data_IF_758023737583
#
_entry.id   IF_758023737583
#
_cell.length_a   1.000
_cell.length_b   1.000
_cell.length_c   1.000
_cell.angle_alpha   90.00
_cell.angle_beta   90.00
_cell.angle_gamma   90.00
#
_symmetry.space_group_name_H-M   'P 1'
#
loop_
_entity.id
_entity.type
_entity.pdbx_description
1 polymer ?
#
# COMPACT_ATOMS: atom_id res chain seq x y z
N UNK A 1 -71.98 -12.46 -27.83
CA UNK A 1 -70.49 -12.78 -27.72
C UNK A 1 -70.23 -11.76 -26.98
N UNK A 2 -69.56 -12.24 -25.97
CA UNK A 2 -69.11 -11.41 -24.55
C UNK A 2 -67.22 -11.82 -24.47
N UNK A 3 -66.19 -10.60 -25.64
CA UNK A 3 -65.10 -10.91 -25.62
C UNK A 3 -64.56 -10.83 -23.84
N UNK A 4 -64.15 -11.66 -23.37
CA UNK A 4 -63.55 -10.93 -21.92
C UNK A 4 -61.82 -10.71 -21.80
N UNK A 5 -61.66 -9.53 -22.05
CA UNK A 5 -59.90 -9.12 -21.49
C UNK A 5 -59.41 -9.52 -20.31
N UNK A 6 -58.66 -10.42 -20.65
CA UNK A 6 -57.69 -10.40 -19.26
C UNK A 6 -56.48 -9.36 -18.68
N UNK A 7 -56.46 -8.84 -18.15
CA UNK A 7 -55.63 -7.58 -17.67
C UNK A 7 -54.33 -8.76 -16.85
N UNK A 8 -53.49 -9.07 -17.46
CA UNK A 8 -52.41 -9.27 -16.57
C UNK A 8 -51.08 -7.99 -16.03
N UNK A 9 -51.67 -8.09 -15.08
CA UNK A 9 -50.77 -7.11 -13.88
C UNK A 9 -49.48 -7.81 -13.50
N UNK A 10 -48.66 -6.95 -14.26
CA UNK A 10 -46.75 -7.20 -14.05
C UNK A 10 -46.12 -6.95 -12.93
N UNK A 11 -46.14 -7.12 -11.64
CA UNK A 11 -45.98 -6.64 -10.35
C UNK A 11 -43.99 -6.18 -10.71
N UNK A 12 -43.83 -4.95 -10.97
CA UNK A 12 -42.45 -4.71 -10.70
C UNK A 12 -41.56 -4.54 -9.34
N UNK A 13 -41.39 -5.76 -8.92
CA UNK A 13 -40.82 -5.44 -7.89
C UNK A 13 -39.45 -4.40 -7.83
N UNK A 14 -39.41 -3.55 -6.67
CA UNK A 14 -38.49 -2.10 -6.79
C UNK A 14 -37.16 -2.60 -6.46
N UNK A 15 -36.26 -2.75 -7.81
CA UNK A 15 -34.90 -2.96 -7.74
C UNK A 15 -33.85 -1.73 -7.43
N UNK A 16 -34.75 -0.43 -6.58
CA UNK A 16 -34.08 0.51 -5.96
C UNK A 16 -33.84 0.22 -4.58
N UNK A 17 -34.16 -0.41 -4.03
CA UNK A 17 -33.88 -0.62 -2.73
C UNK A 17 -32.69 -1.63 -2.47
N UNK A 18 -31.89 -2.41 -3.54
CA UNK A 18 -30.83 -2.85 -3.04
C UNK A 18 -29.65 -2.07 -3.35
N UNK A 19 -30.08 -1.08 -3.98
CA UNK A 19 -28.69 0.12 -4.53
C UNK A 19 -28.19 0.93 -2.87
N UNK A 20 -29.18 0.72 -2.39
CA UNK A 20 -28.84 1.99 -1.19
C UNK A 20 -28.69 0.96 -0.05
N UNK A 21 -28.77 0.01 0.08
CA UNK A 21 -28.21 -1.03 1.36
C UNK A 21 -27.02 -1.18 1.10
N UNK A 22 -26.29 -1.03 0.06
CA UNK A 22 -24.66 -1.34 -0.31
C UNK A 22 -24.21 -0.32 0.30
N UNK A 23 -24.16 1.01 0.03
CA UNK A 23 -23.97 2.00 0.48
C UNK A 23 -23.45 2.41 1.53
N UNK A 24 -24.31 2.01 2.63
CA UNK A 24 -24.08 1.47 3.96
C UNK A 24 -23.11 0.75 4.10
N UNK A 25 -22.78 -0.15 4.08
CA UNK A 25 -21.99 -1.40 3.97
C UNK A 25 -20.64 -1.79 3.41
N UNK A 26 -19.88 -0.34 2.15
CA UNK A 26 -18.78 -0.31 2.09
C UNK A 26 -17.76 0.41 2.51
N UNK A 27 -16.65 -0.22 2.78
CA UNK A 27 -15.61 0.09 3.13
C UNK A 27 -14.65 1.08 2.04
N UNK A 28 -14.55 2.35 2.22
CA UNK A 28 -13.62 3.01 1.64
C UNK A 28 -12.09 3.14 2.12
N UNK A 29 -10.91 2.96 1.42
CA UNK A 29 -10.27 2.14 1.91
C UNK A 29 -9.23 2.78 0.80
N UNK A 30 -8.27 3.82 1.37
CA UNK A 30 -7.15 4.67 0.47
C UNK A 30 -6.19 4.06 0.99
N UNK A 31 -4.90 3.47 -0.27
CA UNK A 31 -3.71 2.46 0.27
C UNK A 31 -2.57 2.63 -0.72
N UNK A 32 -1.80 3.07 -0.06
CA UNK A 32 0.17 2.87 -0.80
C UNK A 32 -0.24 2.10 -2.02
N UNK A 33 0.01 2.43 -3.32
CA UNK A 33 0.31 1.69 -4.12
C UNK A 33 0.63 0.04 -4.43
N UNK A 34 1.91 0.23 -3.66
CA UNK A 34 3.02 -0.87 -3.12
C UNK A 34 1.73 -2.09 -2.37
N UNK A 35 1.05 -1.80 -2.32
CA UNK A 35 -0.13 -2.49 -2.00
C UNK A 35 -1.47 -3.81 -2.62
N UNK A 36 -1.31 -2.95 -3.99
CA UNK A 36 -1.94 -3.38 -4.79
C UNK A 36 -2.45 -4.37 -4.72
N UNK A 37 -1.88 -5.16 -5.08
CA UNK A 37 -1.90 -6.66 -5.48
C UNK A 37 -2.24 -7.61 -3.83
N UNK A 38 -1.92 -7.21 -2.66
CA UNK A 38 -2.01 -7.59 -1.73
C UNK A 38 -3.54 -6.98 -1.16
N UNK A 39 -4.01 -6.07 -1.78
CA UNK A 39 -4.93 -5.64 -1.09
C UNK A 39 -6.20 -5.84 -1.81
N UNK A 40 -6.16 -6.11 -3.22
CA UNK A 40 -6.92 -6.43 -4.01
C UNK A 40 -7.46 -8.08 -3.79
N UNK A 41 -6.26 -9.05 -4.25
CA UNK A 41 -6.33 -10.37 -4.44
C UNK A 41 -6.04 -11.17 -3.05
N UNK A 42 -5.94 -10.63 -2.23
CA UNK A 42 -5.49 -10.71 -0.38
C UNK A 42 -6.54 -10.77 0.33
N UNK A 43 -6.04 -9.24 1.02
CA UNK A 43 -7.40 -8.70 1.67
C UNK A 43 -8.68 -8.20 1.54
N UNK A 44 -9.07 -7.90 0.09
CA UNK A 44 -10.19 -7.15 0.06
C UNK A 44 -11.35 -8.79 0.17
N UNK A 45 -10.81 -9.37 -0.85
CA UNK A 45 -11.89 -11.26 -1.23
C UNK A 45 -12.16 -11.89 0.54
N UNK A 46 -11.15 -11.88 0.90
CA UNK A 46 -10.89 -12.22 2.54
C UNK A 46 -11.78 -11.51 3.51
N UNK A 47 -11.81 -9.90 3.37
CA UNK A 47 -12.69 -9.38 4.41
C UNK A 47 -14.28 -9.52 3.71
N UNK A 48 -14.16 -9.27 2.36
CA UNK A 48 -15.70 -9.53 2.01
C UNK A 48 -16.59 -10.59 2.35
N UNK A 49 -15.68 -11.71 2.45
CA UNK A 49 -16.20 -12.93 2.96
C UNK A 49 -16.68 -12.77 4.60
N UNK A 50 -16.14 -12.17 5.39
CA UNK A 50 -17.04 -11.84 6.55
C UNK A 50 -18.43 -11.68 6.54
N UNK A 51 -18.95 -11.00 5.33
CA UNK A 51 -20.18 -10.96 5.33
C UNK A 51 -20.64 -9.40 5.68
N UNK A 52 -19.83 -8.27 6.73
CA UNK A 52 -20.61 -7.69 7.24
C UNK A 52 -20.31 -6.46 6.61
N UNK A 53 -19.81 -5.82 5.78
CA UNK A 53 -18.88 -5.64 5.26
C UNK A 53 -18.39 -5.56 3.33
N UNK A 54 -18.54 -4.04 2.67
CA UNK A 54 -17.75 -4.26 1.29
C UNK A 54 -16.52 -3.62 1.13
N UNK A 55 -15.47 -4.17 0.64
CA UNK A 55 -14.02 -3.17 0.37
C UNK A 55 -14.33 -2.49 -0.91
N UNK A 56 -14.13 -1.32 -0.84
CA UNK A 56 -13.96 -0.87 -2.22
C UNK A 56 -12.54 0.27 -1.85
N UNK A 57 -11.53 -0.14 -2.70
CA UNK A 57 -10.08 -0.03 -2.85
C UNK A 57 -9.37 1.15 -3.77
N UNK A 58 -8.64 2.20 -3.21
CA UNK A 58 -8.13 2.97 -4.14
C UNK A 58 -6.71 2.96 -3.73
N UNK A 59 -5.78 2.66 -4.87
CA UNK A 59 -4.45 2.65 -4.64
C UNK A 59 -3.64 4.19 -4.84
N UNK A 60 -2.62 4.54 -4.73
CA UNK A 60 -2.34 5.53 -5.48
C UNK A 60 -0.91 6.09 -4.17
N UNK A 61 -0.02 6.58 -5.08
CA UNK A 61 1.21 7.33 -3.99
C UNK A 61 0.68 7.75 -2.78
N UNK A 62 1.40 7.42 -1.78
CA UNK A 62 0.98 7.92 0.00
C UNK A 62 0.95 9.37 0.06
N UNK A 63 2.09 10.06 -0.69
CA UNK A 63 1.70 11.63 -0.76
C UNK A 63 0.69 12.33 -1.58
N UNK A 64 0.33 11.93 -2.82
CA UNK A 64 -0.56 11.83 -3.46
C UNK A 64 -1.82 11.87 -3.07
N UNK A 65 -1.96 10.93 -1.96
CA UNK A 65 -3.21 10.29 -1.17
C UNK A 65 -4.06 11.41 -0.51
N UNK A 66 -2.63 11.92 0.50
CA UNK A 66 -2.72 12.97 1.56
C UNK A 66 -3.08 13.90 0.63
N UNK A 67 -3.03 14.68 -0.38
CA UNK A 67 -2.85 16.41 -0.76
C UNK A 67 -4.48 15.75 -1.06
N UNK A 68 -5.04 14.64 -1.90
CA UNK A 68 -6.23 14.58 -2.82
C UNK A 68 -7.41 14.30 -1.26
N UNK A 69 -6.99 13.71 -0.04
CA UNK A 69 -7.92 13.87 1.33
C UNK A 69 -8.03 15.28 1.16
N UNK A 70 -6.41 16.14 2.04
CA UNK A 70 -6.76 17.73 2.14
C UNK A 70 -7.39 18.00 1.86
N UNK A 71 -7.65 18.44 -0.04
CA UNK A 71 -8.26 18.73 -0.88
C UNK A 71 -9.62 18.74 -1.02
N UNK A 72 -10.02 17.75 -0.25
CA UNK A 72 -11.18 17.16 -0.24
C UNK A 72 -11.83 16.82 -1.78
N UNK A 73 -10.90 16.64 -2.85
CA UNK A 73 -11.12 15.62 -3.91
C UNK A 73 -11.40 14.07 -3.51
N UNK A 74 -11.30 13.74 -2.93
CA UNK A 74 -11.65 12.02 -2.21
C UNK A 74 -11.59 12.01 -1.09
N UNK A 75 -12.73 11.14 -0.65
CA UNK A 75 -13.34 11.13 0.66
C UNK A 75 -12.95 8.98 1.06
N UNK A 76 -12.59 8.74 2.46
CA UNK A 76 -12.31 7.38 2.81
C UNK A 76 -12.61 7.06 4.21
N UNK A 77 -12.30 5.82 4.10
CA UNK A 77 -12.85 5.51 5.82
C UNK A 77 -11.48 5.33 6.46
N UNK A 78 -10.65 4.53 5.76
CA UNK A 78 -9.32 4.14 6.00
C UNK A 78 -8.61 4.56 5.05
N UNK A 79 -7.32 4.97 5.40
CA UNK A 79 -5.77 5.46 5.12
C UNK A 79 -4.53 4.82 5.60
N UNK A 80 -4.08 3.85 4.62
CA UNK A 80 -2.89 3.55 4.63
C UNK A 80 -1.79 3.50 3.54
N UNK A 81 -0.54 3.73 4.62
CA UNK A 81 0.40 4.72 4.28
C UNK A 81 1.87 3.94 4.39
N UNK A 82 2.54 4.09 2.93
CA UNK A 82 3.80 3.55 2.99
C UNK A 82 5.14 4.49 3.94
N UNK A 83 4.83 5.53 4.27
CA UNK A 83 5.32 6.43 5.67
C UNK A 83 4.28 7.01 6.30
N UNK A 84 4.55 6.51 7.72
CA UNK A 84 4.28 6.65 9.03
C UNK A 84 3.96 8.79 9.13
N UNK A 85 4.97 9.39 8.48
CA UNK A 85 5.35 10.88 8.73
C UNK A 85 3.68 11.67 7.91
N UNK A 86 3.38 10.60 7.11
CA UNK A 86 2.67 11.35 6.01
C UNK A 86 1.02 11.44 6.65
N UNK A 87 0.66 10.92 8.20
CA UNK A 87 -0.09 10.95 8.79
C UNK A 87 -0.26 12.30 9.57
N UNK A 88 0.81 12.83 10.11
CA UNK A 88 0.84 14.32 10.50
C UNK A 88 0.13 15.37 9.38
N UNK A 89 0.87 14.91 8.02
CA UNK A 89 0.05 16.04 7.12
C UNK A 89 -1.25 15.96 7.43
N UNK A 90 -2.31 14.98 7.46
CA UNK A 90 -3.57 14.88 7.64
C UNK A 90 -4.22 16.07 8.85
N UNK A 91 -3.38 16.39 9.32
CA UNK A 91 -3.71 17.32 10.83
C UNK A 91 -5.18 16.66 11.26
N UNK A 92 -5.81 17.10 11.52
CA UNK A 92 -7.06 17.18 12.51
C UNK A 92 -8.23 15.79 11.69
N UNK A 93 -8.06 15.07 10.97
CA UNK A 93 -8.46 14.34 9.95
C UNK A 93 -7.91 12.98 10.49
N UNK A 94 -6.63 12.82 11.27
CA UNK A 94 -5.93 11.94 11.43
C UNK A 94 -5.76 12.20 13.06
N UNK A 95 -6.80 10.91 13.82
CA UNK A 95 -6.31 11.19 15.08
C UNK A 95 -5.29 10.07 16.20
N UNK A 96 -5.18 8.89 15.61
CA UNK A 96 -3.92 8.11 16.22
C UNK A 96 -3.34 7.85 14.65
N UNK A 97 -2.60 6.61 14.87
CA UNK A 97 -2.48 5.79 13.68
C UNK A 97 -1.81 4.37 14.26
N UNK A 98 -1.76 3.34 13.22
CA UNK A 98 -0.87 2.15 14.00
C UNK A 98 0.55 1.63 12.49
N UNK A 99 1.53 1.87 13.03
CA UNK A 99 2.38 0.66 12.06
C UNK A 99 2.30 -0.23 12.67
N UNK A 100 2.41 -1.06 11.73
CA UNK A 100 1.73 -2.54 11.49
C UNK A 100 3.07 -3.75 10.64
N UNK A 101 3.39 -2.48 9.71
CA UNK A 101 4.39 -4.00 8.69
C UNK A 101 5.46 -2.88 8.31
N UNK A 102 6.34 -3.58 7.45
CA UNK A 102 7.51 -3.21 6.94
C UNK A 102 7.67 -4.22 5.75
N UNK A 103 8.31 -2.95 4.76
CA UNK A 103 8.86 -3.58 3.47
C UNK A 103 10.58 -3.25 3.23
N UNK A 104 11.85 -3.83 3.26
CA UNK A 104 12.82 -3.37 2.29
C UNK A 104 12.32 -2.36 0.88
N UNK A 105 13.28 -1.67 0.96
CA UNK A 105 13.87 -1.09 -0.87
C UNK A 105 14.52 -1.93 -1.05
N UNK A 106 14.89 -2.48 -2.47
CA UNK A 106 15.51 -3.24 -3.13
C UNK A 106 15.39 -2.85 -4.69
N UNK A 107 16.33 -3.49 -5.33
CA UNK A 107 16.29 -3.15 -6.78
C UNK A 107 16.02 -4.28 -7.71
N UNK A 108 14.59 -3.89 -7.94
CA UNK A 108 14.51 -5.46 -9.11
C UNK A 108 14.40 -5.30 -10.49
N UNK A 109 14.68 -6.23 -11.29
CA UNK A 109 14.91 -5.99 -12.97
C UNK A 109 14.73 -6.84 -13.43
N UNK A 110 14.13 -6.95 -15.03
CA UNK A 110 13.35 -7.50 -16.18
C UNK A 110 14.45 -8.75 -16.07
N UNK A 111 13.99 -9.89 -15.90
CA UNK A 111 14.81 -11.40 -16.20
C UNK A 111 15.44 -11.29 -17.73
N UNK A 112 14.47 -11.14 -18.39
CA UNK A 112 14.58 -10.94 -19.86
C UNK A 112 15.92 -9.50 -20.77
N UNK A 113 15.95 -8.63 -19.48
CA UNK A 113 16.78 -7.22 -19.98
C UNK A 113 18.25 -7.30 -20.18
N UNK A 114 18.73 -7.13 -21.14
CA UNK A 114 20.37 -7.32 -21.65
C UNK A 114 20.90 -7.21 -20.33
N UNK A 115 20.60 -6.11 -19.18
CA UNK A 115 21.57 -5.87 -17.93
C UNK A 115 21.94 -7.18 -16.87
N UNK A 116 21.34 -7.93 -17.32
CA UNK A 116 21.16 -9.14 -16.65
C UNK A 116 22.62 -9.70 -16.22
N UNK A 117 23.47 -10.01 -17.48
CA UNK A 117 24.68 -10.49 -17.43
C UNK A 117 25.77 -9.46 -16.56
N UNK A 118 25.60 -8.16 -17.04
CA UNK A 118 26.02 -7.10 -16.56
C UNK A 118 26.14 -7.26 -14.98
N UNK A 119 25.07 -7.45 -14.20
CA UNK A 119 24.38 -7.52 -12.99
C UNK A 119 24.86 -8.45 -12.00
N UNK A 120 25.46 -9.53 -13.17
CA UNK A 120 25.88 -10.95 -12.35
C UNK A 120 27.21 -10.19 -11.92
N UNK A 121 28.35 -9.58 -12.68
CA UNK A 121 29.69 -9.61 -13.18
C UNK A 121 30.16 -8.03 -12.33
N UNK A 122 29.04 -7.16 -12.25
CA UNK A 122 29.25 -5.94 -11.70
C UNK A 122 28.83 -5.57 -10.64
N UNK A 123 29.17 -4.38 -9.25
CA UNK A 123 28.12 -3.73 -8.91
C UNK A 123 27.01 -2.94 -9.17
N UNK A 124 26.13 -3.50 -8.83
CA UNK A 124 24.73 -2.37 -9.65
C UNK A 124 24.70 -0.81 -9.73
N UNK A 125 25.32 -0.70 -8.64
CA UNK A 125 25.96 0.85 -8.95
C UNK A 125 26.28 1.43 -10.25
N UNK A 126 27.27 0.33 -10.68
CA UNK A 126 28.01 0.68 -11.82
C UNK A 126 27.13 0.11 -13.15
N UNK A 127 26.14 -0.67 -13.16
CA UNK A 127 25.22 -1.48 -14.03
C UNK A 127 24.24 -0.21 -14.57
N UNK A 128 23.73 0.59 -13.21
CA UNK A 128 23.10 1.83 -13.64
C UNK A 128 23.36 3.15 -14.22
N UNK A 129 24.45 3.17 -14.00
CA UNK A 129 24.87 4.47 -14.53
C UNK A 129 25.02 4.01 -16.47
N UNK A 130 24.75 2.63 -16.42
CA UNK A 130 25.68 1.97 -18.41
C UNK A 130 24.60 2.74 -19.24
N UNK A 131 24.74 3.32 -20.60
CA UNK A 131 24.05 4.63 -21.40
C UNK A 131 22.65 3.22 -22.11
N UNK A 132 21.61 4.18 -21.99
CA UNK A 132 20.79 3.07 -22.64
C UNK A 132 19.63 2.23 -21.74
N UNK A 133 19.97 1.87 -20.29
CA UNK A 133 19.54 1.19 -19.23
C UNK A 133 18.07 2.24 -18.67
N UNK A 134 16.88 1.66 -19.37
CA UNK A 134 15.82 2.14 -18.49
C UNK A 134 15.40 1.60 -17.65
N UNK A 135 15.62 2.92 -16.45
CA UNK A 135 15.55 2.75 -14.53
C UNK A 135 14.12 3.69 -14.85
N UNK A 136 13.22 2.95 -13.59
CA UNK A 136 12.26 3.28 -13.11
C UNK A 136 12.05 3.69 -11.94
N UNK A 137 11.57 4.43 -11.53
CA UNK A 137 11.93 5.26 -10.01
C UNK A 137 10.30 5.92 -10.00
N UNK A 138 9.65 6.39 -8.62
CA UNK A 138 7.94 7.30 -8.41
C UNK A 138 9.04 8.39 -7.97
N UNK A 139 7.91 9.45 -7.84
CA UNK A 139 8.33 10.75 -7.76
C UNK A 139 8.17 10.40 -6.20
N UNK A 140 9.54 10.94 -6.12
CA UNK A 140 10.04 11.62 -4.44
C UNK A 140 8.84 12.09 -3.60
N UNK A 141 8.70 13.34 -4.36
CA UNK A 141 8.01 14.51 -3.63
C UNK A 141 6.28 14.01 -3.46
N UNK A 142 5.96 12.83 -3.99
CA UNK A 142 4.31 12.40 -4.18
C UNK A 142 4.34 10.95 -3.27
N UNK A 143 5.54 10.01 -3.31
CA UNK A 143 5.58 8.72 -3.18
C UNK A 143 6.82 8.50 -2.39
N UNK A 144 6.60 7.87 -0.76
CA UNK A 144 7.36 7.42 -0.47
C UNK A 144 8.53 6.42 -0.77
N UNK A 145 8.44 5.53 -1.59
CA UNK A 145 9.47 4.68 -2.45
C UNK A 145 10.23 5.52 -3.55
N UNK A 146 9.72 6.84 -3.65
CA UNK A 146 10.87 7.59 -4.36
C UNK A 146 11.19 8.44 -3.80
N UNK A 147 11.03 9.25 -2.30
CA UNK A 147 11.89 9.72 -1.57
C UNK A 147 12.73 8.79 -0.61
N UNK A 148 12.36 7.52 -0.50
CA UNK A 148 13.16 6.02 0.02
C UNK A 148 14.13 5.89 -1.14
N UNK A 149 14.27 5.93 -2.30
CA UNK A 149 14.71 6.18 -3.41
C UNK A 149 16.14 6.87 -3.32
N UNK A 150 15.51 8.19 -3.39
CA UNK A 150 16.51 9.04 -3.24
C UNK A 150 17.60 9.53 -2.13
N UNK A 151 16.70 8.94 -1.18
CA UNK A 151 17.82 8.98 0.38
C UNK A 151 19.12 7.95 -0.11
N UNK A 152 18.52 6.49 -0.34
CA UNK A 152 19.36 5.25 -0.40
C UNK A 152 20.64 5.82 -1.23
N UNK A 153 20.36 6.40 -2.57
CA UNK A 153 21.12 6.33 -3.79
C UNK A 153 22.05 7.67 -3.17
N UNK A 154 21.76 8.35 -2.49
CA UNK A 154 22.95 9.89 -1.56
C UNK A 154 23.19 9.06 -0.78
N UNK A 155 22.74 7.94 0.13
CA UNK A 155 23.51 7.42 1.19
C UNK A 155 24.91 6.31 0.22
N UNK A 156 24.41 5.71 -0.92
CA UNK A 156 25.26 4.79 -1.48
C UNK A 156 26.63 5.87 -2.21
N UNK A 157 26.23 7.26 -2.58
CA UNK A 157 27.34 8.31 -2.62
C UNK A 157 29.14 8.03 -1.92
N UNK A 158 28.14 8.19 -0.65
CA UNK A 158 28.89 8.03 0.75
C UNK A 158 29.43 6.78 0.97
N UNK A 159 29.06 5.49 0.84
CA UNK A 159 29.08 4.32 0.99
C UNK A 159 30.04 3.54 0.08
N UNK A 160 29.94 3.57 -0.87
CA UNK A 160 30.56 3.37 -2.43
C UNK A 160 31.79 4.69 -2.56
N UNK A 161 31.85 5.26 -1.82
CA UNK A 161 33.27 6.68 -2.56
C UNK A 161 32.63 6.92 -3.89
N UNK A 162 31.84 7.30 -4.38
CA UNK A 162 31.10 7.61 -5.75
C UNK A 162 30.10 8.94 -5.51
N UNK A 163 31.02 9.94 -5.41
CA UNK A 163 30.59 11.41 -5.49
C UNK A 163 29.61 11.70 -6.87
N UNK A 164 28.37 12.15 -6.39
CA UNK A 164 27.73 12.06 -7.87
C UNK A 164 27.28 10.80 -8.03
N UNK A 165 27.01 9.68 -7.86
CA UNK A 165 26.05 8.69 -8.17
C UNK A 165 24.81 8.92 -8.16
N UNK A 166 23.99 9.06 -7.36
CA UNK A 166 22.74 9.67 -7.39
C UNK A 166 22.16 10.41 -8.66
N UNK A 167 22.74 11.58 -8.50
CA UNK A 167 22.41 12.43 -9.90
C UNK A 167 22.83 11.51 -11.02
N UNK A 168 23.79 11.04 -11.31
CA UNK A 168 24.01 10.19 -12.78
C UNK A 168 22.95 9.19 -12.73
N UNK A 169 22.71 8.11 -11.53
CA UNK A 169 21.69 6.92 -11.90
C UNK A 169 20.16 7.61 -12.26
N UNK A 170 19.72 8.98 -11.04
CA UNK A 170 18.42 9.60 -11.17
C UNK A 170 17.92 10.50 -12.79
N UNK A 171 19.04 11.17 -13.35
CA UNK A 171 19.09 12.06 -14.41
C UNK A 171 18.49 13.20 -13.42
N UNK A 172 17.75 13.79 -14.36
CA UNK A 172 16.67 15.41 -13.87
C UNK A 172 15.09 14.66 -13.58
N UNK A 173 14.90 15.57 -12.41
CA UNK A 173 13.48 15.45 -12.14
C UNK A 173 12.38 15.34 -13.02
N UNK A 174 12.88 15.83 -14.55
CA UNK A 174 11.63 15.49 -15.86
C UNK A 174 12.62 14.13 -16.84
N UNK A 175 13.55 13.44 -15.81
CA UNK A 175 13.89 12.49 -16.65
C UNK A 175 12.63 11.34 -17.04
N UNK A 176 12.24 10.82 -17.81
CA UNK A 176 11.58 9.98 -18.43
C UNK A 176 10.97 8.55 -17.38
N UNK A 177 11.96 8.59 -16.42
CA UNK A 177 12.86 7.65 -15.38
C UNK A 177 11.30 7.31 -14.78
N UNK A 178 10.66 8.89 -14.24
CA UNK A 178 9.31 9.09 -12.98
C UNK A 178 8.35 8.07 -13.58
N UNK A 179 7.42 7.16 -12.69
CA UNK A 179 6.19 6.52 -13.26
C UNK A 179 5.13 6.63 -12.12
N UNK A 180 3.75 6.16 -12.13
CA UNK A 180 2.94 6.35 -11.63
C UNK A 180 3.90 4.72 -10.56
N UNK A 181 3.05 5.07 -9.62
CA UNK A 181 3.87 3.90 -8.24
C UNK A 181 2.74 3.15 -8.73
N UNK A 182 1.37 2.81 -9.26
CA UNK A 182 0.61 1.29 -9.15
C UNK A 182 1.31 1.03 -10.69
N UNK A 183 1.66 1.47 -11.52
CA UNK A 183 2.30 1.15 -12.39
C UNK A 183 3.74 0.26 -12.96
N UNK A 184 4.48 0.78 -11.80
CA UNK A 184 5.97 0.28 -12.11
C UNK A 184 5.93 -0.61 -11.98
N UNK A 185 5.72 -2.25 -11.56
CA UNK A 185 5.59 -3.49 -11.62
C UNK A 185 5.76 -3.83 -12.89
N UNK A 186 4.32 -3.46 -13.42
CA UNK A 186 3.38 -3.32 -15.05
C UNK A 186 4.71 -3.27 -16.05
N UNK A 187 4.76 -1.92 -15.72
CA UNK A 187 6.52 -2.03 -16.55
C UNK A 187 7.32 -2.60 -16.86
N UNK A 188 7.93 -2.72 -15.12
CA UNK A 188 9.16 -3.53 -15.80
C UNK A 188 8.85 -5.26 -15.74
N UNK A 189 7.75 -5.75 -15.83
CA UNK A 189 7.35 -6.84 -16.71
C UNK A 189 6.98 -7.09 -18.07
N UNK A 190 6.79 -5.83 -18.45
CA UNK A 190 6.62 -6.09 -19.68
C UNK A 190 7.62 -5.31 -20.96
N UNK A 191 8.93 -5.04 -20.07
CA UNK A 191 10.27 -4.71 -20.64
C UNK A 191 10.27 -3.38 -20.86
N UNK A 192 9.36 -2.38 -20.37
CA UNK A 192 9.42 -0.57 -20.88
C UNK A 192 10.53 -0.13 -19.87
N UNK A 193 10.96 -0.57 -18.84
CA UNK A 193 11.69 -0.60 -18.15
C UNK A 193 12.48 -1.86 -17.27
N UNK A 194 14.21 -1.63 -17.36
CA UNK A 194 14.68 -2.84 -17.16
C UNK A 194 14.98 -2.83 -15.74
N UNK A 195 14.87 -1.95 -14.85
CA UNK A 195 15.19 -1.55 -13.97
C UNK A 195 14.58 -0.84 -13.20
N UNK A 196 14.09 -0.82 -11.83
CA UNK A 196 13.59 0.04 -10.87
C UNK A 196 14.07 -0.28 -9.23
N UNK A 197 13.29 0.62 -8.72
CA UNK A 197 13.20 0.42 -7.24
C UNK A 197 12.25 0.19 -7.05
N UNK A 198 12.29 -0.96 -5.58
CA UNK A 198 10.37 -1.63 -5.45
C UNK A 198 10.78 -1.92 -3.68
N UNK A 199 9.46 -2.01 -2.90
CA UNK A 199 9.77 -2.54 -2.06
C UNK A 199 10.52 -4.42 -1.99
N UNK A 200 10.32 -4.82 -1.24
CA UNK A 200 10.65 -6.57 -1.11
C UNK A 200 9.85 -7.24 -1.48
N UNK A 201 9.01 -6.68 -1.01
CA UNK A 201 7.04 -7.52 -1.32
C UNK A 201 6.57 -7.67 -2.30
N UNK A 202 6.87 -6.47 -3.07
CA UNK A 202 6.14 -6.45 -4.69
C UNK A 202 7.06 -6.96 -5.26
N UNK A 203 8.12 -7.32 -5.15
CA UNK A 203 8.99 -8.32 -6.18
C UNK A 203 9.13 -9.86 -5.76
N UNK A 204 9.37 -10.32 -4.18
CA UNK A 204 8.69 -11.26 -3.72
C UNK A 204 7.47 -11.75 -4.32
N UNK A 205 5.86 -11.25 -4.33
CA UNK A 205 5.21 -11.45 -4.72
C UNK A 205 5.02 -11.90 -6.59
N UNK A 206 5.50 -10.95 -6.81
CA UNK A 206 5.54 -10.61 -8.21
C UNK A 206 6.51 -11.96 -9.04
N UNK A 207 7.02 -12.66 -8.25
CA UNK A 207 8.73 -13.14 -9.00
C UNK A 207 9.32 -12.34 -9.67
N UNK A 208 9.75 -11.39 -9.62
CA UNK A 208 10.47 -10.24 -9.71
C UNK A 208 11.93 -10.52 -8.89
N UNK A 209 12.71 -10.86 -9.98
CA UNK A 209 14.33 -10.97 -9.41
C UNK A 209 14.86 -9.76 -8.47
N UNK A 210 15.48 -9.58 -7.96
CA UNK A 210 15.65 -8.61 -7.16
C UNK A 210 16.99 -8.75 -6.21
N UNK A 211 17.82 -7.22 -6.26
CA UNK A 211 18.89 -7.38 -5.36
C UNK A 211 18.91 -6.61 -4.46
N UNK A 212 19.04 -7.65 -2.92
CA UNK A 212 19.28 -6.58 -1.71
C UNK A 212 20.34 -5.71 -1.75
N UNK A 213 19.43 -4.53 -0.78
CA UNK A 213 20.74 -3.79 -0.15
C UNK A 213 21.72 -3.70 0.72
N UNK A 214 22.81 -3.68 0.69
CA UNK A 214 23.48 -4.02 2.21
C UNK A 214 23.16 -3.24 3.18
N UNK A 215 23.56 -3.87 4.50
CA UNK A 215 22.95 -2.91 5.70
C UNK A 215 22.30 -1.84 6.07
N UNK A 216 23.75 -1.32 5.73
CA UNK A 216 23.84 0.22 5.53
C UNK A 216 23.26 1.04 4.59
N UNK A 217 22.48 0.36 3.44
CA UNK A 217 21.96 1.04 2.21
C UNK A 217 20.35 0.46 2.66
N UNK A 218 20.22 -0.12 3.47
CA UNK A 218 18.75 -0.86 3.71
C UNK A 218 17.66 -0.37 4.39
N UNK A 219 16.97 1.25 3.49
CA UNK A 219 16.10 1.78 4.17
C UNK A 219 14.81 0.52 3.63
N UNK A 220 13.44 1.08 4.42
CA UNK A 220 12.59 0.18 4.08
C UNK A 220 11.24 1.39 4.48
N UNK A 221 9.81 0.74 3.54
CA UNK A 221 8.57 1.30 4.16
C UNK A 221 8.45 0.68 5.26
N UNK A 222 7.30 1.72 5.95
CA UNK A 222 6.90 1.60 7.50
C UNK A 222 5.29 1.57 7.22
N UNK A 223 4.87 0.31 7.16
CA UNK A 223 3.56 0.51 6.73
C UNK A 223 2.69 0.95 8.17
N UNK A 224 1.52 2.26 7.71
CA UNK A 224 0.87 2.62 9.26
C UNK A 224 -0.81 2.44 8.73
N UNK A 225 -1.64 2.62 9.18
CA UNK A 225 -3.23 2.42 9.26
C UNK A 225 -3.84 3.40 9.83
N UNK A 226 -4.81 4.41 9.73
CA UNK A 226 -5.55 5.47 10.44
C UNK A 226 -6.92 5.17 9.65
N UNK A 227 -7.82 4.99 10.92
CA UNK A 227 -9.25 5.69 10.32
C UNK A 227 -9.53 7.14 10.73
N UNK A 228 -10.06 7.74 9.25
CA UNK A 228 -10.31 9.09 9.15
C UNK A 228 -11.09 9.80 9.81
N UNK A 229 -10.99 10.66 10.68
CA UNK A 229 -11.98 11.20 11.63
C UNK A 229 -13.58 11.60 10.59
N UNK A 230 -13.44 11.75 9.15
CA UNK A 230 -15.21 12.03 8.81
C UNK A 230 -15.06 10.74 7.77
N UNK A 231 -14.55 9.38 8.47
CA UNK A 231 -15.30 8.06 7.62
C UNK A 231 -16.65 8.40 7.89
N UNK A 232 -17.09 7.88 6.48
CA UNK A 232 -18.26 7.81 6.07
C UNK A 232 -18.72 6.49 6.99
N UNK A 233 -18.32 5.79 6.71
CA UNK A 233 -18.56 3.83 7.90
C UNK A 233 -17.66 3.96 8.48
N UNK A 234 -17.56 4.92 9.97
CA UNK A 234 -16.69 4.27 10.63
C UNK A 234 -16.68 2.84 11.36
N UNK A 235 -18.15 2.21 11.16
CA UNK A 235 -18.18 0.79 11.93
C UNK A 235 -17.30 0.12 11.32
N UNK A 236 -17.35 0.01 10.18
CA UNK A 236 -17.05 -0.62 8.78
C UNK A 236 -15.79 -0.12 9.05
N UNK A 237 -15.13 0.90 9.15
CA UNK A 237 -13.40 1.19 9.10
C UNK A 237 -12.86 0.25 9.97
N UNK A 238 -13.55 0.53 11.26
CA UNK A 238 -13.00 -0.70 12.35
C UNK A 238 -13.30 -1.77 12.20
N UNK A 239 -14.25 -2.39 12.02
CA UNK A 239 -14.30 -3.97 11.44
C UNK A 239 -12.78 -4.22 10.70
N UNK A 240 -12.88 -3.53 9.35
CA UNK A 240 -11.82 -3.72 8.24
C UNK A 240 -10.38 -3.32 9.07
N UNK A 241 -10.04 -2.59 9.79
CA UNK A 241 -9.11 -1.69 10.88
C UNK A 241 -8.27 -3.64 11.31
N UNK A 242 -9.68 -3.90 12.25
CA UNK A 242 -9.47 -5.26 13.41
C UNK A 242 -9.08 -6.20 12.56
N UNK A 243 -9.48 -6.38 11.13
CA UNK A 243 -9.50 -8.00 10.50
C UNK A 243 -7.81 -7.72 10.11
N UNK A 244 -7.91 -6.24 9.36
CA UNK A 244 -6.50 -6.38 8.56
C UNK A 244 -5.07 -6.63 9.60
N UNK A 245 -5.39 -5.83 11.01
CA UNK A 245 -4.43 -6.25 12.09
C UNK A 245 -4.64 -7.55 12.65
N UNK A 246 -5.72 -8.54 12.58
CA UNK A 246 -6.08 -9.60 13.19
C UNK A 246 -5.26 -11.24 12.93
N UNK A 247 -5.75 -12.24 13.18
CA UNK A 247 -4.88 -13.20 12.83
C UNK A 247 -4.70 -13.61 11.04
N UNK A 248 -6.16 -13.00 10.91
CA UNK A 248 -6.43 -13.67 9.02
C UNK A 248 -5.52 -12.70 8.86
N UNK A 249 -6.10 -11.11 8.84
CA UNK A 249 -5.21 -10.22 7.74
C UNK A 249 -3.80 -10.46 7.48
N UNK A 250 -3.39 -10.83 8.98
CA UNK A 250 -1.53 -10.87 9.76
C UNK A 250 -1.21 -12.18 8.71
N UNK A 251 -1.72 -12.96 8.23
CA UNK A 251 -1.79 -14.47 7.55
C UNK A 251 -1.39 -13.77 6.50
N UNK A 252 -2.37 -13.37 5.63
CA UNK A 252 -1.74 -12.65 4.67
C UNK A 252 -1.16 -11.57 4.21
N UNK A 253 -1.06 -10.76 5.00
CA UNK A 253 0.11 -9.85 5.39
C UNK A 253 1.68 -10.57 4.71
N UNK A 254 1.75 -11.49 5.54
CA UNK A 254 2.98 -12.38 5.38
C UNK A 254 3.10 -13.48 4.18
N UNK A 255 2.16 -14.03 4.10
CA UNK A 255 2.09 -14.56 2.32
C UNK A 255 2.44 -13.84 1.27
N UNK A 256 2.29 -12.68 1.22
CA UNK A 256 2.05 -11.74 -0.04
C UNK A 256 3.98 -10.91 0.44
N UNK A 257 4.75 -11.28 1.54
CA UNK A 257 6.11 -10.72 1.62
C UNK A 257 6.10 -9.81 2.39
N UNK A 258 5.06 -9.31 3.43
CA UNK A 258 5.32 -8.43 4.37
C UNK A 258 5.95 -8.53 5.68
N UNK A 259 7.15 -7.61 5.96
CA UNK A 259 7.52 -8.26 7.29
C UNK A 259 6.72 -7.47 8.14
N UNK A 260 6.20 -8.53 9.30
CA UNK A 260 5.36 -7.99 10.39
C UNK A 260 6.17 -7.29 11.55
N UNK A 261 5.47 -6.11 11.97
CA UNK A 261 5.93 -5.41 13.08
C UNK A 261 4.90 -5.83 14.69
N UNK A 262 5.54 -6.03 15.54
CA UNK A 262 4.73 -5.82 16.63
C UNK A 262 3.98 -3.95 16.38
N UNK A 263 2.58 -3.85 16.26
CA UNK A 263 2.05 -2.96 16.25
C UNK A 263 2.06 -1.75 16.95
N UNK A 264 2.70 -0.24 16.65
CA UNK A 264 2.96 0.63 17.21
C UNK A 264 1.81 1.78 17.30
N UNK A 265 1.13 1.76 18.39
CA UNK A 265 0.13 3.21 18.65
C UNK A 265 0.88 4.63 18.48
N UNK A 266 0.33 5.48 17.49
CA UNK A 266 0.78 6.80 17.82
C UNK A 266 -0.66 7.49 17.43
N UNK A 267 -0.57 8.45 18.99
CA UNK A 267 -1.49 9.50 18.81
C UNK A 267 -2.65 9.40 20.16
N UNK A 268 -3.86 9.42 19.93
CA UNK A 268 -4.73 9.75 20.57
C UNK A 268 -5.43 8.35 21.07
N UNK A 269 -4.49 7.44 21.65
CA UNK A 269 -5.55 5.58 22.26
C UNK A 269 -7.23 5.94 22.51
N UNK A 270 -7.70 7.17 23.24
CA UNK A 270 -8.79 7.49 23.55
C UNK A 270 -9.87 7.48 22.77
N UNK A 271 -9.54 7.56 21.18
CA UNK A 271 -10.17 7.04 20.35
C UNK A 271 -10.22 6.12 19.92
N UNK A 272 -9.46 5.60 19.94
CA UNK A 272 -9.39 4.11 19.34
C UNK A 272 -10.59 3.23 19.32
N UNK A 273 -11.04 2.75 18.61
CA UNK A 273 -12.21 1.63 18.34
C UNK A 273 -11.87 0.62 18.93
N UNK A 274 -12.92 0.08 19.53
CA UNK A 274 -12.64 -0.97 20.94
C UNK A 274 -12.30 -2.49 20.08
N UNK A 275 -12.55 -2.93 18.62
CA UNK A 275 -12.63 -3.51 17.98
C UNK A 275 -10.61 -3.65 17.82
N UNK A 276 -10.53 -2.39 17.30
CA UNK A 276 -9.60 -2.31 16.86
C UNK A 276 -8.01 -2.43 18.12
N UNK A 277 -8.25 -1.91 19.49
CA UNK A 277 -7.99 -2.04 20.41
C UNK A 277 -7.47 -3.53 20.61
N UNK A 278 -8.73 -4.19 21.12
CA UNK A 278 -8.88 -5.41 20.87
C UNK A 278 -7.91 -6.37 20.32
N UNK A 279 -7.41 -6.10 18.90
CA UNK A 279 -6.21 -6.82 18.66
C UNK A 279 -4.66 -6.78 18.32
N UNK A 280 -4.30 -5.12 19.21
CA UNK A 280 -3.24 -4.64 19.10
C UNK A 280 -3.09 -4.84 20.31
N UNK A 281 -3.73 -5.32 21.59
CA UNK A 281 -3.44 -5.28 23.17
C UNK A 281 -4.11 -6.35 23.09
N UNK A 282 -3.82 -7.89 22.47
CA UNK A 282 -4.30 -9.18 23.12
C UNK A 282 -4.39 -9.22 24.47
N UNK A 283 -5.37 -9.62 25.31
CA UNK A 283 -5.52 -9.88 26.81
C UNK A 283 -4.52 -10.84 27.23
N UNK A 284 -3.42 -10.34 27.70
CA UNK A 284 -2.62 -11.82 28.36
C UNK A 284 -3.52 -12.19 29.36
N UNK A 285 -4.04 -14.11 29.00
CA UNK A 285 -4.58 -14.36 29.88
C UNK A 285 -3.67 -15.29 30.90
N UNK A 286 -2.88 -14.39 31.35
CA UNK A 286 -1.49 -14.82 32.41
C UNK A 286 -2.11 -14.04 33.90
N UNK A 287 -3.04 -13.23 34.11
CA UNK A 287 -3.40 -12.55 35.64
C UNK A 287 -4.84 -12.50 35.98
N UNK A 288 -5.53 -13.44 35.33
CA UNK A 288 -6.83 -14.00 36.68
C UNK A 288 -6.75 -15.92 37.23
N UNK A 289 -6.05 -15.55 37.96
CA UNK A 289 -6.26 -16.77 38.73
C UNK A 289 -7.96 -17.10 39.16
N UNK A 290 -7.96 -18.66 39.51
CA UNK A 290 -9.12 -18.67 39.56
C UNK A 290 -9.79 -18.40 41.05
N UNK A 291 -11.00 -17.38 40.94
CA UNK A 291 -11.66 -17.44 42.08
C UNK A 291 -12.76 -18.84 42.26
#
# INVERSE_FOLDING_TARGET
>A
MRRRTMLLGAAMLPVAARAWALDGRTVDVLYAGSLLKLMERGIAPAFDATGDDIFRGYAGASGALVHQIQGGLRRGDVFISADPALNSWLGDLVRWYIIFARSPLVIGYNPQSPIVDALQTRPWYEVLQLPGIRIGRTDPALDPKGALTVQMLRQAEAFYHQPGLAARIMGSDRSGQVRPEESLVGRLQSGQIDVGFFYAMETADMQIPSIELPPELALAARYSVTILKDAPNPEGAARFVAFLLGKEGNAILRQHGLEKMAPVLVGDDRTLPALVRAVIRPCRRAACGPC
#
